data_IF_623157861163
#
_entry.id   IF_623157861163
#
_cell.length_a   1.000
_cell.length_b   1.000
_cell.length_c   1.000
_cell.angle_alpha   90.00
_cell.angle_beta   90.00
_cell.angle_gamma   90.00
#
_symmetry.space_group_name_H-M   'P 1'
#
loop_
_entity.id
_entity.type
_entity.pdbx_description
1 polymer ?
#
# COMPACT_ATOMS: atom_id res chain seq x y z
N UNK A 1 11.32 23.22 -11.99
CA UNK A 1 11.11 24.65 -10.93
C UNK A 1 9.31 24.62 -11.45
N UNK A 2 8.40 24.61 -11.93
CA UNK A 2 7.25 24.59 -11.92
C UNK A 2 6.14 23.57 -10.72
N UNK A 3 6.78 22.48 -10.53
CA UNK A 3 6.18 21.99 -9.52
C UNK A 3 6.64 22.11 -8.24
N UNK A 4 7.56 22.54 -7.56
CA UNK A 4 8.04 23.33 -6.81
C UNK A 4 7.38 24.20 -5.84
N UNK A 5 7.17 25.88 -6.84
CA UNK A 5 6.48 26.79 -6.54
C UNK A 5 4.73 26.66 -6.27
N UNK A 6 4.72 25.31 -7.32
CA UNK A 6 3.03 24.98 -6.74
C UNK A 6 2.81 23.75 -5.45
N UNK A 7 4.27 23.42 -4.91
CA UNK A 7 3.92 22.47 -4.01
C UNK A 7 3.98 23.71 -2.77
N UNK A 8 5.08 24.67 -2.65
CA UNK A 8 5.05 25.82 -1.18
C UNK A 8 3.47 26.92 -1.64
N UNK A 9 2.79 26.86 -2.10
CA UNK A 9 1.22 27.11 -2.43
C UNK A 9 0.65 26.05 -1.72
N UNK A 10 0.85 24.57 -2.13
CA UNK A 10 -0.08 23.34 -1.64
C UNK A 10 0.39 23.90 -0.19
N UNK A 11 1.95 23.50 0.67
CA UNK A 11 1.93 22.94 1.78
C UNK A 11 1.34 23.94 2.62
N UNK A 12 0.66 24.97 2.23
CA UNK A 12 -0.05 25.67 3.38
C UNK A 12 -1.77 25.49 3.73
N UNK A 13 -1.86 24.25 2.82
CA UNK A 13 -3.26 23.83 3.19
C UNK A 13 -2.64 22.19 4.03
N UNK A 14 -3.80 22.27 5.30
CA UNK A 14 -3.13 21.32 6.41
C UNK A 14 -3.78 19.55 5.78
N UNK A 15 -4.67 19.87 4.57
CA UNK A 15 -4.75 18.17 3.84
C UNK A 15 -4.02 17.40 3.07
N UNK A 16 -2.52 18.64 2.85
CA UNK A 16 -1.72 18.53 1.92
C UNK A 16 -0.54 18.40 3.10
N UNK A 17 -0.45 18.67 4.06
CA UNK A 17 0.76 18.37 4.95
C UNK A 17 0.33 16.77 5.50
N UNK A 18 -0.65 16.33 5.83
CA UNK A 18 -1.41 15.47 6.44
C UNK A 18 -0.32 14.36 5.37
N UNK A 19 -1.31 14.78 3.97
CA UNK A 19 -0.69 13.98 3.00
C UNK A 19 0.74 13.87 3.09
N UNK A 20 0.99 14.42 2.74
CA UNK A 20 3.14 14.37 2.76
C UNK A 20 3.78 13.78 3.96
N UNK A 21 3.05 14.38 5.01
CA UNK A 21 3.35 13.87 6.42
C UNK A 21 2.95 11.90 6.50
N UNK A 22 1.88 11.59 6.12
CA UNK A 22 1.46 10.26 5.74
C UNK A 22 2.33 9.04 4.35
N UNK A 23 2.81 9.85 3.28
CA UNK A 23 3.85 9.48 2.53
C UNK A 23 4.87 9.16 2.83
N UNK A 24 5.84 10.58 3.77
CA UNK A 24 6.92 9.82 4.12
C UNK A 24 6.95 9.09 5.36
N UNK A 25 5.81 8.48 5.93
CA UNK A 25 6.20 7.58 6.80
C UNK A 25 5.92 5.94 6.37
N UNK A 26 5.32 6.40 5.13
CA UNK A 26 5.11 4.98 4.08
C UNK A 26 6.02 4.35 3.10
N UNK A 27 5.75 4.02 2.36
CA UNK A 27 7.31 3.61 1.39
C UNK A 27 6.27 3.36 -0.19
N UNK A 28 7.63 4.01 -1.01
CA UNK A 28 6.58 3.99 -2.35
C UNK A 28 6.72 2.72 -2.92
N UNK A 29 5.16 2.62 -4.03
CA UNK A 29 5.32 0.99 -4.47
C UNK A 29 5.97 1.19 -5.50
N UNK A 30 6.66 -0.41 -5.43
CA UNK A 30 7.56 -0.86 -6.30
C UNK A 30 6.63 -0.94 -8.02
N UNK A 31 7.29 -0.53 -9.09
CA UNK A 31 6.80 -0.37 -10.29
C UNK A 31 6.78 -2.12 -11.05
N UNK A 32 7.08 -2.56 -10.46
CA UNK A 32 7.40 -3.43 -11.20
C UNK A 32 6.17 -4.71 -11.26
N UNK A 33 5.97 -5.66 -12.75
CA UNK A 33 4.93 -6.63 -13.06
C UNK A 33 4.81 -7.23 -12.04
N UNK A 34 4.95 -7.76 -11.10
CA UNK A 34 4.36 -8.72 -10.06
C UNK A 34 3.47 -8.04 -9.00
N UNK A 35 3.79 -6.34 -9.38
CA UNK A 35 2.75 -5.78 -8.01
C UNK A 35 1.19 -6.27 -8.38
N UNK A 36 1.01 -6.74 -9.40
CA UNK A 36 -0.24 -7.05 -9.68
C UNK A 36 -1.01 -8.77 -8.90
N UNK A 37 0.11 -9.72 -8.79
CA UNK A 37 0.17 -10.94 -7.89
C UNK A 37 0.26 -10.14 -6.54
N UNK A 38 0.83 -9.62 -5.81
CA UNK A 38 1.34 -8.72 -4.93
C UNK A 38 -0.23 -8.42 -4.23
N UNK A 39 -0.93 -7.38 -4.79
CA UNK A 39 -2.32 -7.05 -4.65
C UNK A 39 -3.75 -7.84 -4.56
N UNK A 40 -3.37 -9.03 -5.49
CA UNK A 40 -4.56 -10.28 -5.51
C UNK A 40 -4.30 -11.15 -4.30
N UNK A 41 -2.78 -11.12 -3.65
CA UNK A 41 -2.24 -12.48 -2.81
C UNK A 41 -3.10 -11.23 -1.56
N UNK A 42 -2.36 -10.04 -1.56
CA UNK A 42 -3.10 -9.66 -0.04
C UNK A 42 -4.68 -9.37 0.31
N UNK A 43 -5.23 -9.13 -0.69
CA UNK A 43 -7.02 -9.13 -0.52
C UNK A 43 -7.30 -9.98 -0.60
N UNK A 44 -6.80 -11.39 -1.27
CA UNK A 44 -7.37 -12.68 -0.61
C UNK A 44 -7.47 -12.74 1.27
N UNK A 45 -5.88 -12.76 1.60
CA UNK A 45 -5.28 -12.84 2.40
C UNK A 45 -6.32 -12.13 3.67
N UNK A 46 -6.47 -10.86 3.45
CA UNK A 46 -7.31 -10.12 4.26
C UNK A 46 -8.83 -10.44 4.18
N UNK A 47 -9.08 -10.62 3.19
CA UNK A 47 -10.51 -11.25 3.30
C UNK A 47 -10.85 -12.36 3.79
N UNK A 48 -9.82 -13.72 3.84
CA UNK A 48 -10.03 -14.21 4.31
C UNK A 48 -9.63 -14.02 5.54
N UNK A 49 -8.85 -13.55 6.77
CA UNK A 49 -8.51 -13.69 8.05
C UNK A 49 -9.75 -12.82 8.69
N UNK A 50 -10.44 -11.53 7.78
CA UNK A 50 -11.20 -10.68 8.38
C UNK A 50 -12.63 -11.53 8.31
N UNK A 51 -13.18 -12.65 7.56
CA UNK A 51 -14.43 -13.47 7.72
C UNK A 51 -13.99 -14.60 8.29
N UNK A 52 -13.06 -14.78 8.75
CA UNK A 52 -12.75 -15.90 10.26
C UNK A 52 -13.10 -17.64 8.92
N UNK A 53 -12.68 -17.39 7.82
CA UNK A 53 -12.21 -18.20 6.88
C UNK A 53 -10.99 -19.19 7.35
N UNK A 54 -9.85 -17.98 7.67
CA UNK A 54 -8.23 -18.68 8.24
C UNK A 54 -7.98 -17.91 9.16
N UNK A 55 -6.80 -18.65 10.08
CA UNK A 55 -6.29 -17.90 11.16
C UNK A 55 -5.53 -16.64 10.02
N UNK A 56 -5.05 -15.62 10.89
CA UNK A 56 -4.11 -14.54 10.31
C UNK A 56 -2.84 -15.16 9.64
N UNK A 57 -2.39 -16.00 10.37
CA UNK A 57 -0.76 -16.72 9.65
C UNK A 57 -1.05 -17.51 8.78
N UNK A 58 -2.28 -18.31 8.74
CA UNK A 58 -2.41 -19.15 7.27
C UNK A 58 -2.80 -18.48 6.12
N UNK A 59 -3.50 -17.32 5.96
CA UNK A 59 -4.00 -16.28 5.22
C UNK A 59 -2.41 -15.52 5.01
N UNK A 60 -1.71 -15.55 5.64
CA UNK A 60 -0.41 -14.19 5.12
C UNK A 60 -0.01 -15.20 4.78
N UNK A 61 0.40 -16.85 4.75
CA UNK A 61 1.57 -17.66 4.29
C UNK A 61 1.20 -18.36 3.17
N UNK A 62 -0.42 -18.09 3.23
CA UNK A 62 -0.62 -18.35 1.33
C UNK A 62 -0.69 -17.67 1.01
N UNK A 63 -0.55 -16.16 0.56
CA UNK A 63 -0.18 -14.93 0.11
C UNK A 63 1.15 -15.06 -0.46
N UNK A 64 1.86 -15.15 0.90
CA UNK A 64 3.74 -15.16 0.37
C UNK A 64 3.21 -16.25 -0.93
N UNK A 65 2.98 -17.29 -0.17
CA UNK A 65 3.48 -18.49 -1.58
C UNK A 65 3.06 -18.02 -3.12
N UNK A 66 1.95 -17.24 -3.01
CA UNK A 66 1.51 -16.83 -4.40
C UNK A 66 1.99 -15.77 -4.75
N UNK A 67 2.81 -14.90 -4.36
CA UNK A 67 3.68 -13.85 -4.84
C UNK A 67 5.00 -14.27 -5.33
N UNK A 68 5.88 -15.30 -4.15
CA UNK A 68 6.88 -15.74 -4.86
C UNK A 68 6.93 -16.76 -6.07
N UNK A 69 5.62 -17.07 -6.52
CA UNK A 69 5.61 -18.11 -7.63
C UNK A 69 5.80 -17.51 -8.69
#
# INVERSE_FOLDING_TARGET
>A
MALKSFQEKLEKDPRIAATMANAQKGEIMPNIPQMSAFWYAVRTAVINAASGRQTVDAALKDAQSRITK
#
